data_IF_165488748299
#
_entry.id   IF_165488748299
#
_cell.length_a   1.000
_cell.length_b   1.000
_cell.length_c   1.000
_cell.angle_alpha   90.00
_cell.angle_beta   90.00
_cell.angle_gamma   90.00
#
_symmetry.space_group_name_H-M   'P 1'
#
loop_
_entity.id
_entity.type
_entity.pdbx_description
1 polymer ?
#
# COMPACT_ATOMS: atom_id res chain seq x y z
N UNK A 1 -30.85 20.09 -5.03
CA UNK A 1 -30.61 19.25 -4.64
C UNK A 1 -29.27 18.32 -4.93
N UNK A 2 -28.45 18.46 -4.03
CA UNK A 2 -27.06 17.74 -3.98
C UNK A 2 -27.37 16.42 -3.65
N UNK A 3 -25.96 15.38 -4.70
CA UNK A 3 -26.47 13.98 -3.79
C UNK A 3 -24.84 13.77 -4.04
N UNK A 4 -24.46 12.90 -3.05
CA UNK A 4 -22.87 12.59 -3.02
C UNK A 4 -22.93 11.11 -3.61
N UNK A 5 -21.55 11.12 -4.44
CA UNK A 5 -21.45 9.57 -5.22
C UNK A 5 -20.79 8.39 -4.00
N UNK A 6 -21.76 7.74 -3.94
CA UNK A 6 -21.06 6.88 -2.96
C UNK A 6 -20.01 5.56 -3.04
N UNK A 7 -19.72 5.71 -4.42
CA UNK A 7 -18.30 5.22 -5.36
C UNK A 7 -16.95 6.03 -4.72
N UNK A 8 -17.50 7.88 -4.28
CA UNK A 8 -16.44 8.14 -4.65
C UNK A 8 -16.11 8.36 -2.68
N UNK A 9 -17.32 8.27 -2.05
CA UNK A 9 -17.38 8.33 -0.53
C UNK A 9 -16.52 6.91 -0.56
N UNK A 10 -16.79 5.58 -0.48
CA UNK A 10 -16.38 4.62 -0.20
C UNK A 10 -14.43 4.45 -0.69
N UNK A 11 -14.25 4.80 -2.07
CA UNK A 11 -12.88 5.06 -2.09
C UNK A 11 -12.09 5.91 -1.40
N UNK A 12 -12.76 6.95 -1.09
CA UNK A 12 -12.34 8.17 -0.27
C UNK A 12 -11.59 7.32 1.19
N UNK A 13 -12.75 6.86 1.95
CA UNK A 13 -12.72 5.94 3.05
C UNK A 13 -11.49 4.96 3.43
N UNK A 14 -11.19 4.01 1.61
CA UNK A 14 -10.41 3.08 1.32
C UNK A 14 -9.07 3.56 1.34
N UNK A 15 -8.72 4.96 0.52
CA UNK A 15 -7.80 6.24 0.86
C UNK A 15 -7.42 6.15 2.33
N UNK A 16 -8.40 6.57 3.37
CA UNK A 16 -8.16 6.70 4.67
C UNK A 16 -7.44 5.42 5.31
N UNK A 17 -7.92 4.39 5.59
CA UNK A 17 -7.56 3.09 5.76
C UNK A 17 -6.71 2.65 4.96
N UNK A 18 -6.00 3.14 4.20
CA UNK A 18 -4.58 2.45 3.65
C UNK A 18 -3.57 3.45 4.43
N UNK A 19 -3.74 4.70 4.17
CA UNK A 19 -3.15 5.58 5.08
C UNK A 19 -2.78 5.10 6.60
N UNK A 20 -3.74 4.87 6.98
CA UNK A 20 -3.55 4.06 8.34
C UNK A 20 -2.68 3.18 8.52
N UNK A 21 -2.84 1.66 7.63
CA UNK A 21 -2.27 0.50 7.42
C UNK A 21 -0.49 0.82 7.04
N UNK A 22 -0.47 1.87 5.77
CA UNK A 22 0.98 2.26 6.07
C UNK A 22 1.67 3.29 7.57
N UNK A 23 1.06 4.15 8.25
CA UNK A 23 1.38 4.48 9.37
C UNK A 23 2.04 3.64 10.04
N UNK A 24 0.74 2.78 10.42
CA UNK A 24 1.36 1.33 11.62
C UNK A 24 1.95 -0.06 11.17
N UNK A 25 2.25 0.41 9.93
CA UNK A 25 3.23 -1.03 9.47
C UNK A 25 4.69 -1.01 10.63
N UNK A 26 4.94 -0.13 11.09
CA UNK A 26 5.78 -0.81 12.53
C UNK A 26 5.10 -1.28 13.32
N UNK A 27 4.01 -1.50 13.84
CA UNK A 27 3.48 -2.11 14.74
C UNK A 27 3.12 -4.00 14.45
N UNK A 28 2.67 -4.20 13.12
CA UNK A 28 2.64 -5.34 12.35
C UNK A 28 4.51 -6.21 12.63
N UNK A 29 5.04 -5.20 11.71
CA UNK A 29 7.02 -5.68 12.07
C UNK A 29 6.81 -5.94 13.41
N UNK A 30 7.16 -5.18 14.79
CA UNK A 30 7.20 -5.62 15.94
C UNK A 30 6.20 -6.81 16.59
N UNK A 31 4.97 -7.10 16.69
CA UNK A 31 4.64 -8.15 16.48
C UNK A 31 5.34 -9.18 15.71
N UNK A 32 5.49 -9.53 14.34
CA UNK A 32 5.73 -10.61 13.82
C UNK A 32 7.25 -11.26 14.08
N UNK A 33 8.21 -9.54 14.64
CA UNK A 33 9.17 -10.37 15.57
C UNK A 33 9.12 -10.96 16.54
N UNK A 34 7.86 -10.90 17.28
CA UNK A 34 7.44 -11.08 18.80
C UNK A 34 7.06 -12.38 18.60
N UNK A 35 6.58 -13.17 17.57
CA UNK A 35 5.98 -14.19 17.34
C UNK A 35 7.17 -15.36 17.33
N UNK A 36 7.05 -16.22 18.40
CA UNK A 36 8.20 -17.25 18.13
C UNK A 36 8.05 -18.30 16.85
N UNK A 37 9.24 -17.47 15.88
CA UNK A 37 9.95 -18.40 15.09
C UNK A 37 10.56 -19.69 15.37
N UNK A 38 10.27 -20.72 14.87
CA UNK A 38 11.00 -22.03 15.34
C UNK A 38 12.38 -21.41 13.98
N UNK A 39 13.06 -20.72 14.14
CA UNK A 39 14.33 -20.84 13.61
C UNK A 39 15.85 -20.43 14.09
N UNK A 40 16.73 -21.21 14.15
CA UNK A 40 17.92 -21.49 15.21
C UNK A 40 18.55 -19.96 14.61
N UNK A 41 18.48 -19.25 15.84
CA UNK A 41 19.68 -17.90 15.74
C UNK A 41 21.29 -18.12 14.84
N UNK A 42 21.09 -17.91 13.64
CA UNK A 42 22.53 -18.03 13.08
C UNK A 42 23.37 -16.61 13.66
N UNK A 43 23.94 -16.69 13.79
CA UNK A 43 25.27 -15.72 13.78
C UNK A 43 25.18 -14.72 13.16
N UNK A 44 24.79 -13.52 13.52
CA UNK A 44 24.91 -12.27 12.82
C UNK A 44 26.42 -11.78 12.77
N UNK A 45 27.01 -12.14 11.92
CA UNK A 45 28.01 -11.52 10.91
C UNK A 45 28.20 -10.89 9.36
N UNK A 46 28.63 -9.25 10.26
CA UNK A 46 29.02 -8.57 9.42
C UNK A 46 28.72 -8.06 7.65
N UNK A 47 28.55 -6.89 7.71
CA UNK A 47 27.60 -6.12 6.40
C UNK A 47 27.79 -6.84 4.80
N UNK A 48 26.83 -7.34 4.66
CA UNK A 48 26.50 -7.41 2.97
C UNK A 48 27.29 -6.40 2.08
N UNK A 49 27.98 -6.73 0.94
CA UNK A 49 28.68 -5.39 0.26
C UNK A 49 27.16 -4.61 -0.11
N UNK A 50 27.60 -3.20 -0.31
CA UNK A 50 26.69 -2.81 -0.18
C UNK A 50 25.98 -2.76 -1.88
N UNK A 51 25.12 -2.57 -2.28
CA UNK A 51 24.35 -3.19 -3.69
C UNK A 51 24.60 -1.86 -4.81
N UNK A 52 24.94 -2.16 -5.83
CA UNK A 52 24.76 -0.75 -6.72
C UNK A 52 23.31 0.36 -6.77
N UNK A 53 22.11 -0.25 -6.35
CA UNK A 53 21.10 0.60 -5.37
C UNK A 53 21.76 1.55 -4.49
N UNK A 54 22.12 0.61 -3.60
CA UNK A 54 22.57 1.70 -2.23
C UNK A 54 23.79 2.25 -2.54
N UNK A 55 24.26 2.19 -3.21
CA UNK A 55 25.73 2.45 -3.63
C UNK A 55 25.16 3.87 -4.39
N UNK A 56 24.03 3.83 -5.12
CA UNK A 56 23.64 5.20 -6.12
C UNK A 56 22.67 6.31 -5.08
N UNK A 57 22.05 5.42 -3.53
CA UNK A 57 21.60 6.76 -2.90
C UNK A 57 22.95 7.00 -1.91
N UNK A 58 23.51 6.27 -1.31
CA UNK A 58 24.92 7.04 -0.43
C UNK A 58 25.53 7.89 -1.55
N UNK A 59 25.77 7.88 -2.71
CA UNK A 59 26.65 8.64 -3.62
C UNK A 59 25.57 10.00 -3.52
N UNK A 60 24.06 9.62 -4.31
CA UNK A 60 22.86 10.66 -4.50
C UNK A 60 23.17 11.72 -2.89
N UNK A 61 22.73 10.86 -1.89
CA UNK A 61 22.76 12.17 -0.65
C UNK A 61 23.88 12.39 -0.50
N UNK A 62 25.10 12.20 -0.92
CA UNK A 62 26.52 13.15 -0.37
C UNK A 62 26.37 14.22 -1.25
N UNK A 63 26.14 13.90 -2.61
CA UNK A 63 26.19 14.89 -3.70
C UNK A 63 25.07 16.21 -3.53
N UNK A 64 23.93 15.70 -2.75
CA UNK A 64 22.87 16.22 -2.62
C UNK A 64 23.44 17.40 -1.19
N UNK A 65 24.16 16.61 -0.22
CA UNK A 65 24.06 17.39 0.82
C UNK A 65 25.39 18.70 0.91
N UNK A 66 26.36 17.77 -0.03
CA UNK A 66 27.55 18.52 -0.75
C UNK A 66 27.10 20.40 -1.19
N UNK A 67 26.03 20.19 -1.91
CA UNK A 67 25.79 21.01 -2.72
C UNK A 67 24.72 22.36 -1.36
N UNK A 68 24.15 21.64 -0.56
CA UNK A 68 23.36 22.51 0.36
C UNK A 68 23.77 22.95 1.37
N UNK A 69 25.08 22.24 1.61
CA UNK A 69 26.37 22.96 2.04
C UNK A 69 27.10 24.08 1.82
N UNK A 70 27.40 24.07 0.08
CA UNK A 70 28.27 24.80 -0.61
C UNK A 70 26.82 26.25 -0.82
N UNK A 71 25.56 26.29 0.05
CA UNK A 71 24.99 27.34 0.08
C UNK A 71 23.83 27.68 -1.64
N UNK A 72 23.15 26.35 -2.41
CA UNK A 72 22.98 26.13 -3.05
C UNK A 72 21.23 25.75 -3.10
N UNK A 73 20.52 26.83 -3.53
CA UNK A 73 18.89 26.65 -2.94
C UNK A 73 18.34 25.40 -3.96
N UNK A 74 18.20 24.84 -2.88
CA UNK A 74 17.37 22.90 -3.14
C UNK A 74 16.66 23.42 -4.68
N UNK A 75 15.97 23.85 -5.44
CA UNK A 75 15.77 24.02 -6.60
C UNK A 75 16.64 23.93 -7.82
N UNK A 76 17.87 24.47 -7.56
CA UNK A 76 19.19 24.68 -8.12
C UNK A 76 19.88 23.57 -7.84
N UNK A 77 19.81 22.60 -6.97
CA UNK A 77 20.10 21.47 -5.95
C UNK A 77 19.31 20.23 -7.32
N UNK A 78 18.40 20.40 -7.41
CA UNK A 78 17.05 19.24 -7.84
C UNK A 78 17.60 19.20 -9.77
N UNK A 79 18.03 20.67 -9.94
CA UNK A 79 17.60 20.57 -11.72
C UNK A 79 19.14 20.15 -11.99
N UNK A 80 20.35 20.52 -11.14
CA UNK A 80 21.95 20.14 -11.61
C UNK A 80 22.08 18.54 -11.07
N UNK A 81 20.99 18.04 -10.41
CA UNK A 81 21.49 16.43 -10.16
C UNK A 81 20.85 15.81 -10.73
N UNK A 82 19.38 16.41 -11.42
CA UNK A 82 18.64 15.67 -12.49
C UNK A 82 17.27 14.84 -11.79
N UNK A 83 17.15 15.67 -10.61
CA UNK A 83 15.76 15.18 -9.44
C UNK A 83 15.23 15.93 -9.35
N UNK A 84 13.51 15.49 -9.20
CA UNK A 84 12.33 15.75 -9.30
C UNK A 84 12.60 16.60 -7.26
N UNK A 85 11.94 18.31 -7.59
CA UNK A 85 11.76 19.09 -6.30
C UNK A 85 11.49 18.30 -5.24
N UNK A 86 10.75 17.33 -5.00
CA UNK A 86 10.31 16.32 -4.16
C UNK A 86 10.66 14.97 -3.60
N UNK A 87 11.96 14.92 -4.64
CA UNK A 87 12.67 14.07 -4.25
C UNK A 87 13.65 14.25 -3.69
N UNK A 88 14.69 15.57 -4.42
CA UNK A 88 15.55 16.11 -3.50
C UNK A 88 15.42 16.69 -2.43
N UNK A 89 13.93 17.23 -2.10
CA UNK A 89 13.35 17.42 -0.54
C UNK A 89 13.78 16.10 0.62
N UNK A 90 12.96 14.93 -0.08
CA UNK A 90 13.40 13.80 0.42
C UNK A 90 14.68 13.43 1.28
N UNK A 91 15.86 13.68 -0.23
CA UNK A 91 16.77 13.57 0.41
C UNK A 91 17.67 14.46 1.47
N UNK A 92 17.03 15.41 1.40
CA UNK A 92 17.57 16.37 2.55
C UNK A 92 16.95 16.36 3.88
N UNK A 93 15.63 15.59 3.92
CA UNK A 93 14.95 15.93 5.47
C UNK A 93 14.74 14.13 5.43
N UNK A 94 15.69 13.32 5.21
CA UNK A 94 15.59 12.11 5.45
C UNK A 94 16.89 11.21 5.96
N UNK A 95 17.46 10.98 6.89
CA UNK A 95 18.29 10.28 7.66
C UNK A 95 19.12 9.47 6.37
N UNK A 96 19.88 9.62 6.12
CA UNK A 96 21.01 8.32 5.36
C UNK A 96 20.63 7.11 5.74
N UNK A 97 20.66 6.84 6.57
CA UNK A 97 20.22 5.30 7.27
C UNK A 97 18.62 4.69 6.65
N UNK A 98 17.50 5.61 6.91
CA UNK A 98 16.45 5.01 6.62
C UNK A 98 16.44 5.37 4.90
N UNK A 99 17.02 6.33 4.58
CA UNK A 99 17.19 6.03 3.12
C UNK A 99 17.59 4.71 2.42
N UNK A 100 18.80 4.10 3.16
CA UNK A 100 19.37 2.63 2.98
C UNK A 100 18.71 2.02 3.32
N UNK A 101 17.71 1.87 4.12
CA UNK A 101 16.70 0.98 5.02
C UNK A 101 15.64 0.45 3.50
N UNK A 102 14.91 2.06 3.21
CA UNK A 102 14.56 2.48 2.10
C UNK A 102 14.71 1.31 0.75
N UNK A 103 15.96 1.82 0.51
CA UNK A 103 16.39 0.89 -0.72
C UNK A 103 16.64 -0.55 -0.68
N UNK A 104 17.01 -0.99 0.37
CA UNK A 104 16.99 -2.13 1.01
C UNK A 104 15.64 -3.13 0.70
N UNK A 105 14.78 -2.44 1.19
CA UNK A 105 13.12 -2.84 1.01
C UNK A 105 12.94 -2.78 -0.25
N UNK A 106 13.69 -1.91 -1.03
CA UNK A 106 13.25 -2.44 -2.84
C UNK A 106 13.71 -3.72 -3.28
N UNK A 107 14.26 -4.30 -2.86
CA UNK A 107 14.57 -6.22 -2.96
C UNK A 107 13.61 -6.57 -3.68
N UNK A 108 13.83 -7.57 -4.59
CA UNK A 108 13.64 -8.19 -5.40
C UNK A 108 12.29 -8.93 -4.75
N UNK A 109 11.32 -8.70 -4.67
CA UNK A 109 9.85 -9.13 -4.33
C UNK A 109 9.16 -10.19 -4.34
N UNK A 110 9.76 -11.03 -5.56
CA UNK A 110 9.09 -12.16 -6.06
C UNK A 110 10.03 -13.28 -5.06
N UNK A 111 11.30 -13.22 -4.88
CA UNK A 111 11.85 -14.28 -4.02
C UNK A 111 11.53 -14.48 -2.55
N UNK A 112 11.41 -13.10 -1.71
CA UNK A 112 11.19 -12.41 -0.26
C UNK A 112 10.11 -13.59 0.15
N UNK A 113 8.72 -13.84 -0.52
CA UNK A 113 7.89 -14.28 -0.47
C UNK A 113 8.24 -16.00 -0.13
N UNK A 114 8.79 -16.48 -0.47
CA UNK A 114 9.26 -17.88 -0.39
C UNK A 114 10.49 -17.51 0.39
N UNK A 115 11.21 -16.94 0.78
CA UNK A 115 12.62 -17.15 1.98
C UNK A 115 11.97 -17.63 3.06
N UNK A 116 10.95 -18.16 3.83
CA UNK A 116 10.28 -18.78 5.22
C UNK A 116 10.49 -19.98 4.44
N UNK A 117 9.54 -20.53 3.64
CA UNK A 117 9.23 -21.87 3.11
C UNK A 117 10.87 -22.34 2.94
N UNK A 118 11.89 -21.18 1.73
CA UNK A 118 13.02 -21.81 2.02
C UNK A 118 14.35 -22.05 2.69
N UNK A 119 14.07 -21.12 4.00
CA UNK A 119 14.45 -20.88 5.36
C UNK A 119 14.18 -22.73 5.88
N UNK A 120 13.17 -22.77 6.03
CA UNK A 120 12.64 -23.95 6.49
C UNK A 120 12.90 -25.49 5.83
N UNK A 121 12.56 -25.52 4.61
CA UNK A 121 13.41 -26.41 3.50
C UNK A 121 14.77 -26.66 4.30
N UNK A 122 15.58 -25.86 3.62
CA UNK A 122 16.92 -25.86 4.25
C UNK A 122 17.60 -26.35 5.94
N UNK A 123 16.59 -25.96 6.20
CA UNK A 123 16.89 -26.70 8.11
C UNK A 123 16.14 -28.13 8.49
N UNK A 124 14.94 -28.30 6.93
CA UNK A 124 14.57 -29.91 6.64
C UNK A 124 15.90 -30.57 6.50
N UNK A 125 17.21 -30.17 5.76
CA UNK A 125 18.32 -30.58 5.22
C UNK A 125 18.26 -30.74 3.47
N UNK A 126 17.31 -30.16 3.25
CA UNK A 126 17.06 -29.96 1.26
C UNK A 126 18.14 -28.49 1.46
N UNK A 127 19.32 -28.89 0.69
CA UNK A 127 20.29 -28.22 0.51
C UNK A 127 20.37 -27.90 -0.91
N UNK A 128 19.97 -28.81 -1.43
CA UNK A 128 19.65 -28.12 -3.58
C UNK A 128 18.72 -27.50 -3.80
N UNK A 129 20.18 -26.59 -4.70
CA UNK A 129 19.48 -25.26 -5.25
C UNK A 129 18.27 -25.98 -6.11
N UNK A 130 18.70 -26.72 -6.62
CA UNK A 130 17.43 -27.19 -8.00
C UNK A 130 16.73 -27.57 -7.59
N UNK A 131 16.87 -28.36 -6.87
CA UNK A 131 15.46 -29.01 -5.70
C UNK A 131 14.28 -28.00 -4.89
N UNK A 132 14.93 -27.09 -4.17
CA UNK A 132 14.48 -25.82 -3.88
C UNK A 132 13.82 -25.06 -4.81
N UNK A 133 14.49 -24.61 -6.04
CA UNK A 133 13.76 -23.91 -7.40
C UNK A 133 12.79 -24.13 -7.69
N UNK A 134 12.67 -26.09 -8.03
CA UNK A 134 11.61 -26.85 -8.72
C UNK A 134 10.24 -26.67 -7.70
N UNK A 135 10.72 -26.76 -6.72
CA UNK A 135 9.42 -26.79 -5.74
C UNK A 135 8.52 -24.95 -5.58
N UNK A 136 9.66 -24.10 -5.52
CA UNK A 136 8.97 -22.86 -5.06
C UNK A 136 8.60 -22.25 -6.84
N UNK A 137 8.98 -22.91 -7.96
CA UNK A 137 8.32 -22.59 -9.61
C UNK A 137 6.89 -23.65 -9.56
N UNK A 138 7.52 -24.87 -8.62
CA UNK A 138 5.53 -25.07 -8.51
C UNK A 138 4.49 -24.50 -7.74
N UNK A 139 5.39 -23.73 -6.58
CA UNK A 139 4.05 -22.45 -5.97
C UNK A 139 3.90 -21.49 -6.51
N UNK A 140 4.27 -21.08 -7.78
CA UNK A 140 4.20 -20.28 -8.70
C UNK A 140 4.99 -19.00 -8.62
N UNK A 141 6.55 -19.22 -8.40
CA UNK A 141 7.62 -18.65 -8.45
C UNK A 141 7.60 -18.14 -10.00
N UNK A 142 7.99 -16.79 -10.79
CA UNK A 142 8.13 -16.65 -12.15
C UNK A 142 9.80 -16.02 -11.96
N UNK A 143 10.72 -15.58 -11.11
CA UNK A 143 11.59 -15.25 -11.11
C UNK A 143 12.95 -16.33 -11.65
N UNK A 144 14.41 -15.90 -11.61
CA UNK A 144 15.41 -16.41 -12.57
C UNK A 144 16.20 -17.43 -11.23
N UNK A 145 16.55 -18.72 -12.22
CA UNK A 145 17.37 -19.55 -10.77
C UNK A 145 18.53 -19.23 -10.14
N UNK A 146 19.58 -17.99 -11.12
CA UNK A 146 20.25 -17.14 -10.75
C UNK A 146 19.95 -16.56 -9.19
N UNK A 147 18.63 -16.24 -8.59
CA UNK A 147 18.42 -15.19 -7.65
C UNK A 147 17.87 -16.24 -6.66
N UNK A 148 17.98 -17.57 -6.88
CA UNK A 148 17.50 -18.23 -5.74
C UNK A 148 18.86 -18.83 -5.16
N UNK A 149 19.78 -19.57 -6.28
CA UNK A 149 21.10 -20.13 -5.99
C UNK A 149 21.92 -19.13 -5.45
N UNK A 150 21.62 -17.64 -5.64
CA UNK A 150 22.69 -16.42 -4.94
C UNK A 150 22.35 -17.00 -3.50
N UNK A 151 20.79 -17.15 -3.31
CA UNK A 151 19.87 -16.91 -1.89
C UNK A 151 20.65 -18.38 -1.12
N UNK A 152 20.52 -19.27 -1.51
CA UNK A 152 20.74 -21.03 -1.09
C UNK A 152 22.17 -20.53 -0.62
N UNK A 153 23.11 -20.23 -1.57
CA UNK A 153 24.67 -20.04 -1.17
C UNK A 153 24.69 -19.25 -0.12
N UNK A 154 23.88 -17.96 0.25
CA UNK A 154 23.98 -17.27 1.24
C UNK A 154 23.12 -17.66 2.65
N UNK A 155 22.88 -18.96 2.55
CA UNK A 155 22.12 -19.46 3.34
C UNK A 155 23.34 -20.67 4.14
N UNK A 156 23.41 -21.57 3.18
CA UNK A 156 25.11 -22.06 3.12
C UNK A 156 26.28 -21.40 3.64
N UNK A 157 26.21 -20.16 3.80
CA UNK A 157 27.50 -19.26 3.94
C UNK A 157 27.18 -18.87 5.83
N UNK A 158 26.17 -18.88 5.85
CA UNK A 158 25.57 -18.46 7.51
C UNK A 158 25.24 -16.45 7.45
N UNK A 159 25.28 -16.16 6.08
CA UNK A 159 25.16 -15.21 6.06
C UNK A 159 23.98 -14.40 5.91
N UNK A 160 22.82 -15.63 5.41
CA UNK A 160 21.92 -15.00 5.33
C UNK A 160 20.86 -14.20 6.27
N UNK A 161 20.15 -13.53 5.70
CA UNK A 161 19.28 -12.68 6.95
C UNK A 161 18.34 -13.45 7.19
N UNK A 162 17.53 -13.26 8.28
CA UNK A 162 16.18 -13.51 8.72
C UNK A 162 15.06 -13.83 7.31
N UNK A 163 14.35 -14.44 7.32
CA UNK A 163 13.55 -14.29 6.70
C UNK A 163 12.46 -13.08 6.99
N UNK A 164 12.30 -11.87 5.77
CA UNK A 164 11.44 -10.88 6.68
C UNK A 164 9.77 -11.77 6.97
N UNK A 165 9.43 -11.12 8.30
CA UNK A 165 7.99 -11.59 9.10
C UNK A 165 6.71 -11.47 7.29
N UNK A 166 6.08 -11.87 7.19
CA UNK A 166 5.41 -12.46 5.77
C UNK A 166 4.20 -11.16 6.60
N UNK A 167 4.48 -9.83 6.25
CA UNK A 167 3.27 -8.84 6.75
C UNK A 167 2.41 -8.47 5.67
N UNK A 168 1.34 -8.71 5.61
CA UNK A 168 0.45 -8.40 4.83
C UNK A 168 0.63 -6.48 4.03
N UNK A 169 0.53 -6.51 2.69
CA UNK A 169 0.63 -5.46 1.88
C UNK A 169 -0.25 -4.59 2.35
N UNK A 170 -0.38 -2.96 2.88
CA UNK A 170 -1.78 -2.40 3.31
C UNK A 170 -2.73 -2.29 2.57
N UNK A 171 -2.01 -2.28 0.97
CA UNK A 171 -3.58 -2.25 -0.11
C UNK A 171 -4.44 -3.73 -0.07
N UNK A 172 -3.17 -4.99 0.73
CA UNK A 172 -4.03 -6.63 1.34
C UNK A 172 -4.76 -5.94 2.40
N UNK A 173 -4.64 -5.86 3.38
CA UNK A 173 -5.46 -5.31 4.53
C UNK A 173 -6.42 -4.68 4.02
N UNK A 174 -6.27 -3.17 3.43
CA UNK A 174 -7.73 -2.53 3.14
C UNK A 174 -8.54 -3.41 2.54
N UNK A 175 -7.83 -3.89 1.21
CA UNK A 175 -8.71 -4.37 0.68
C UNK A 175 -9.65 -5.75 1.40
N UNK A 176 -8.82 -6.47 2.33
CA UNK A 176 -10.10 -7.21 3.29
C UNK A 176 -10.88 -6.68 4.14
N UNK A 177 -10.67 -5.38 4.51
CA UNK A 177 -11.23 -4.34 5.53
C UNK A 177 -12.56 -4.12 4.65
N UNK A 178 -12.79 -3.48 3.63
CA UNK A 178 -13.58 -2.96 2.67
C UNK A 178 -14.85 -3.91 2.09
N UNK A 179 -13.77 -5.49 2.35
CA UNK A 179 -14.72 -6.49 1.62
C UNK A 179 -15.65 -6.83 2.90
N UNK A 180 -16.87 -7.32 2.47
CA UNK A 180 -17.55 -8.16 3.34
C UNK A 180 -16.75 -9.37 3.91
N UNK A 181 -17.02 -9.98 5.08
CA UNK A 181 -16.10 -11.06 5.65
C UNK A 181 -16.37 -12.28 4.77
N UNK A 182 -17.86 -12.54 4.54
CA UNK A 182 -18.30 -13.86 3.98
C UNK A 182 -17.92 -14.11 2.41
N UNK A 183 -17.43 -12.83 1.99
CA UNK A 183 -16.35 -12.87 0.56
C UNK A 183 -14.64 -13.43 0.79
N UNK A 184 -14.19 -13.04 2.00
CA UNK A 184 -12.69 -13.10 2.46
C UNK A 184 -12.88 -15.09 2.26
N UNK A 185 -11.68 -15.46 1.80
CA UNK A 185 -10.89 -16.54 2.22
C UNK A 185 -10.86 -16.66 3.69
N UNK A 186 -10.68 -18.25 3.75
CA UNK A 186 -10.24 -18.52 5.36
C UNK A 186 -8.99 -17.66 5.52
N UNK A 187 -8.21 -18.27 5.16
CA UNK A 187 -6.74 -17.22 5.18
C UNK A 187 -6.29 -16.01 5.05
N UNK A 188 -7.37 -15.17 4.48
CA UNK A 188 -7.71 -14.31 4.58
C UNK A 188 -8.34 -12.87 6.03
N UNK A 189 -9.01 -14.35 6.32
CA UNK A 189 -9.90 -14.09 7.79
C UNK A 189 -9.00 -14.08 8.64
N UNK A 190 -7.86 -15.46 8.92
CA UNK A 190 -6.86 -15.36 9.85
C UNK A 190 -5.96 -14.53 10.03
N UNK A 191 -5.35 -13.73 8.91
CA UNK A 191 -4.83 -12.54 8.61
C UNK A 191 -4.97 -11.73 8.88
N UNK A 192 -6.15 -11.22 8.42
CA UNK A 192 -6.89 -10.16 8.73
C UNK A 192 -7.17 -9.94 10.59
N UNK A 193 -7.06 -11.09 11.12
CA UNK A 193 -7.71 -11.08 12.52
C UNK A 193 -6.14 -10.30 13.11
N UNK A 194 -5.03 -11.20 13.27
CA UNK A 194 -3.71 -11.25 13.36
C UNK A 194 -3.48 -9.83 12.58
N UNK A 195 -3.49 -9.07 11.93
CA UNK A 195 -3.00 -7.57 11.89
C UNK A 195 -4.23 -6.97 12.94
N UNK A 196 -5.57 -7.52 13.43
CA UNK A 196 -6.14 -6.59 14.21
C UNK A 196 -5.59 -6.57 15.92
N UNK A 197 -5.09 -8.31 15.73
CA UNK A 197 -4.48 -8.31 17.00
C UNK A 197 -3.16 -7.15 17.50
N UNK A 198 -2.19 -7.24 15.99
CA UNK A 198 -1.09 -7.00 16.05
C UNK A 198 -1.24 -5.23 16.42
N UNK A 199 -2.34 -4.50 16.43
CA UNK A 199 -2.37 -3.33 16.08
C UNK A 199 -3.96 -2.82 16.54
N UNK A 200 -4.27 -1.73 17.83
CA UNK A 200 -5.66 -1.40 18.30
C UNK A 200 -6.19 -0.34 17.03
N UNK A 201 -5.47 0.16 16.31
CA UNK A 201 -5.24 1.16 15.68
C UNK A 201 -5.83 0.87 14.08
N UNK A 202 -5.39 0.03 14.02
CA UNK A 202 -6.27 -0.67 12.40
C UNK A 202 -7.21 -1.56 13.30
N UNK A 203 -7.21 -1.96 13.86
CA UNK A 203 -8.74 -2.84 14.20
C UNK A 203 -10.00 -1.58 14.50
N UNK A 204 -9.41 -0.23 15.26
CA UNK A 204 -10.58 0.62 15.42
C UNK A 204 -10.97 1.40 13.84
N UNK A 205 -9.64 1.65 13.19
CA UNK A 205 -9.98 2.03 11.70
C UNK A 205 -10.95 0.69 10.91
N UNK A 206 -10.45 -0.49 11.08
CA UNK A 206 -11.38 -1.63 10.54
C UNK A 206 -13.17 -1.30 10.71
N UNK A 207 -13.65 -1.10 12.12
CA UNK A 207 -14.56 -1.21 13.11
C UNK A 207 -15.02 0.13 12.28
N UNK A 208 -14.80 1.07 11.98
CA UNK A 208 -14.93 2.56 11.32
C UNK A 208 -15.57 2.41 9.90
N UNK A 209 -14.91 1.66 9.57
CA UNK A 209 -14.78 1.58 7.99
C UNK A 209 -15.73 0.86 7.31
N UNK A 210 -16.22 -0.30 8.23
CA UNK A 210 -16.72 -1.47 8.11
C UNK A 210 -18.09 -0.87 8.38
N UNK A 211 -18.30 -0.51 9.75
CA UNK A 211 -20.11 0.58 10.00
C UNK A 211 -20.34 1.49 9.05
N UNK A 212 -18.82 2.07 8.27
CA UNK A 212 -19.67 2.94 7.21
C UNK A 212 -20.46 2.18 5.93
N UNK A 213 -19.10 1.72 5.73
CA UNK A 213 -19.84 0.84 4.14
C UNK A 213 -20.79 0.42 4.71
N UNK A 214 -21.74 -0.09 5.37
CA UNK A 214 -22.80 -0.97 6.06
C UNK A 214 -24.19 0.83 5.96
N UNK A 215 -23.49 1.58 6.43
CA UNK A 215 -24.53 2.93 6.20
C UNK A 215 -24.74 2.94 4.46
N UNK A 216 -23.83 3.13 3.70
CA UNK A 216 -23.53 3.19 2.46
C UNK A 216 -24.78 1.97 1.60
N UNK A 217 -24.44 0.63 2.13
CA UNK A 217 -25.08 -0.47 1.43
C UNK A 217 -26.53 -0.44 1.76
N UNK A 218 -26.91 -0.09 2.98
CA UNK A 218 -27.94 -0.14 3.42
C UNK A 218 -28.78 0.71 3.46
N UNK A 219 -28.32 2.04 2.65
CA UNK A 219 -29.09 3.23 2.70
C UNK A 219 -29.26 4.07 3.96
N UNK A 220 -28.78 4.18 4.98
CA UNK A 220 -29.07 4.22 6.33
C UNK A 220 -28.45 6.13 6.65
N UNK A 221 -28.36 7.02 5.61
CA UNK A 221 -28.09 8.35 6.07
C UNK A 221 -28.75 8.94 6.97
N UNK A 222 -29.39 8.31 7.86
CA UNK A 222 -30.20 9.20 9.06
C UNK A 222 -29.21 9.10 10.76
N UNK A 223 -28.32 7.43 10.45
CA UNK A 223 -26.98 7.42 11.06
C UNK A 223 -25.82 7.91 10.99
N UNK A 224 -25.76 9.03 9.69
CA UNK A 224 -24.52 9.59 9.26
C UNK A 224 -23.82 9.97 10.38
N UNK A 225 -24.44 10.98 10.98
CA UNK A 225 -24.37 11.59 12.32
C UNK A 225 -23.79 11.58 13.15
N UNK A 226 -24.26 10.07 14.20
CA UNK A 226 -23.83 9.41 14.75
C UNK A 226 -22.22 8.84 14.32
N UNK A 227 -22.32 8.36 13.31
CA UNK A 227 -21.05 7.67 12.27
C UNK A 227 -19.86 9.01 12.21
N UNK A 228 -20.11 10.33 11.99
CA UNK A 228 -19.55 10.74 11.97
C UNK A 228 -18.74 11.64 13.09
N UNK A 229 -19.88 11.41 14.26
CA UNK A 229 -18.77 11.70 15.66
C UNK A 229 -17.73 11.25 16.28
N UNK A 230 -18.54 9.20 16.18
CA UNK A 230 -17.40 8.57 16.45
C UNK A 230 -16.19 8.53 15.92
N UNK A 231 -16.46 8.91 14.22
CA UNK A 231 -15.01 8.98 13.49
C UNK A 231 -13.88 10.00 13.62
N UNK A 232 -14.73 11.43 14.16
CA UNK A 232 -14.02 12.72 14.67
C UNK A 232 -13.48 12.26 16.04
N UNK A 233 -13.92 11.51 17.12
CA UNK A 233 -13.09 11.27 18.02
C UNK A 233 -12.33 9.85 18.26
N UNK A 234 -12.00 9.08 16.71
CA UNK A 234 -11.23 8.22 16.64
C UNK A 234 -9.74 9.15 16.65
N UNK A 235 -8.69 8.19 17.28
CA UNK A 235 -7.55 8.33 17.40
C UNK A 235 -6.91 8.40 15.54
N UNK A 236 -7.40 7.87 15.14
CA UNK A 236 -6.73 7.85 13.80
C UNK A 236 -7.02 9.10 12.99
N UNK A 237 -5.65 9.60 12.60
CA UNK A 237 -5.71 11.02 11.95
C UNK A 237 -6.34 10.53 10.32
N UNK A 238 -5.87 9.58 9.72
CA UNK A 238 -7.18 9.65 8.10
C UNK A 238 -8.27 9.45 8.34
N UNK A 239 -8.76 8.72 9.05
CA UNK A 239 -10.34 8.74 9.55
C UNK A 239 -10.95 9.75 10.32
N UNK A 240 -10.39 10.19 10.97
CA UNK A 240 -10.72 12.03 11.72
C UNK A 240 -11.02 12.85 10.64
N UNK A 241 -9.88 13.13 9.67
CA UNK A 241 -10.05 13.96 8.53
C UNK A 241 -11.14 13.22 7.32
N UNK A 242 -11.31 12.43 7.30
CA UNK A 242 -12.50 11.62 6.58
C UNK A 242 -13.67 11.74 7.34
N UNK A 243 -13.90 12.08 8.61
CA UNK A 243 -15.15 12.30 9.24
C UNK A 243 -15.55 13.80 9.11
N UNK A 244 -14.42 14.76 9.49
CA UNK A 244 -14.56 15.78 9.17
C UNK A 244 -15.18 16.72 7.59
N UNK A 245 -14.05 16.05 6.60
CA UNK A 245 -14.82 15.99 5.29
C UNK A 245 -16.07 15.68 4.88
N UNK A 246 -16.78 14.35 5.60
CA UNK A 246 -17.84 13.94 5.56
C UNK A 246 -19.07 15.68 5.91
N UNK A 247 -18.54 16.20 7.21
CA UNK A 247 -19.18 16.81 7.73
C UNK A 247 -19.13 18.25 7.21
N UNK A 248 -18.80 18.79 6.17
CA UNK A 248 -18.95 19.58 5.48
C UNK A 248 -19.62 19.65 4.39
N UNK A 249 -19.93 18.17 4.21
CA UNK A 249 -20.74 18.08 2.69
C UNK A 249 -22.01 17.75 3.54
N UNK A 250 -22.52 17.58 4.84
CA UNK A 250 -23.47 16.79 5.44
C UNK A 250 -24.53 16.76 4.60
N UNK A 251 -25.16 17.40 4.26
CA UNK A 251 -26.79 17.12 3.36
C UNK A 251 -26.86 16.07 2.18
N UNK A 252 -25.31 16.65 1.44
CA UNK A 252 -25.49 15.71 0.28
C UNK A 252 -25.07 14.22 0.63
N UNK A 253 -24.13 14.32 1.27
CA UNK A 253 -23.87 12.81 1.96
C UNK A 253 -25.06 11.95 2.12
N UNK A 254 -25.80 12.89 3.13
CA UNK A 254 -27.16 12.09 3.93
C UNK A 254 -27.36 11.90 2.64
N UNK A 255 -27.81 12.99 1.91
CA UNK A 255 -28.91 12.10 0.48
C UNK A 255 -28.11 10.78 -0.43
N UNK A 256 -27.21 11.16 -0.39
CA UNK A 256 -26.02 10.21 -0.80
C UNK A 256 -26.35 8.55 -0.25
N UNK A 257 -26.70 8.96 0.79
CA UNK A 257 -26.84 7.47 1.62
C UNK A 257 -28.43 7.18 1.83
N UNK A 258 -28.76 7.82 1.20
CA UNK A 258 -30.77 7.86 1.36
C UNK A 258 -31.15 7.68 0.38
N UNK A 259 -31.26 8.02 -0.66
CA UNK A 259 -32.02 8.52 -1.70
C UNK A 259 -31.91 7.01 -2.53
N UNK A 260 -32.53 6.50 -3.52
CA UNK A 260 -31.91 5.44 -4.18
C UNK A 260 -30.71 6.10 -5.21
N UNK A 261 -31.17 7.12 -6.36
CA UNK A 261 -30.23 7.77 -6.76
C UNK A 261 -28.88 7.91 -6.42
N UNK A 262 -27.70 7.96 -7.29
CA UNK A 262 -26.44 8.78 -7.23
C UNK A 262 -25.36 9.17 -7.92
N UNK A 263 -24.91 9.99 -8.05
CA UNK A 263 -24.64 11.14 -9.21
C UNK A 263 -23.09 10.26 -9.97
N UNK A 264 -22.92 8.95 -9.01
CA UNK A 264 -22.11 8.02 -9.99
C UNK A 264 -22.69 7.72 -11.31
N UNK A 265 -23.67 7.35 -11.31
CA UNK A 265 -23.97 7.32 -12.79
C UNK A 265 -23.97 8.49 -13.72
N UNK A 266 -23.91 9.48 -13.55
CA UNK A 266 -23.91 11.26 -14.28
C UNK A 266 -22.66 11.17 -14.38
N UNK A 267 -21.76 10.92 -13.29
CA UNK A 267 -20.34 10.98 -13.18
C UNK A 267 -20.02 10.24 -14.47
N UNK A 268 -20.28 8.78 -14.44
CA UNK A 268 -19.56 7.59 -15.35
C UNK A 268 -19.45 8.21 -16.76
N UNK A 269 -20.98 9.09 -17.35
CA UNK A 269 -21.02 9.54 -18.46
C UNK A 269 -20.33 10.79 -18.89
N UNK A 270 -20.21 11.27 -17.66
CA UNK A 270 -19.74 12.75 -17.94
C UNK A 270 -17.98 12.52 -18.22
N UNK A 271 -17.60 11.08 -17.62
CA UNK A 271 -15.83 10.68 -17.92
C UNK A 271 -15.75 10.17 -19.32
N UNK A 272 -16.77 8.95 -19.71
CA UNK A 272 -17.00 8.83 -20.72
C UNK A 272 -16.59 9.91 -22.35
N UNK A 273 -17.57 10.91 -21.83
CA UNK A 273 -17.18 12.13 -22.89
C UNK A 273 -16.43 12.97 -22.79
N UNK A 274 -16.00 12.95 -21.44
CA UNK A 274 -14.48 13.53 -21.18
C UNK A 274 -13.05 12.73 -21.94
N UNK A 275 -13.35 11.03 -21.78
CA UNK A 275 -12.31 10.29 -22.11
C UNK A 275 -12.39 10.97 -24.09
N UNK A 276 -13.69 10.52 -24.40
CA UNK A 276 -13.69 10.76 -26.13
C UNK A 276 -13.17 12.25 -26.56
N UNK A 277 -13.94 13.26 -25.64
CA UNK A 277 -13.11 14.09 -26.06
C UNK A 277 -11.63 14.58 -26.02
N UNK A 278 -10.97 13.84 -25.40
CA UNK A 278 -9.42 14.13 -24.66
C UNK A 278 -8.93 13.08 -26.06
N UNK A 279 -9.70 11.72 -26.52
CA UNK A 279 -9.18 11.49 -27.49
C UNK A 279 -8.92 11.87 -28.59
N UNK A 280 -9.45 12.70 -28.66
CA UNK A 280 -10.16 13.58 -30.42
C UNK A 280 -9.44 14.86 -30.19
N UNK A 281 -8.39 15.42 -29.21
CA UNK A 281 -7.36 16.42 -28.82
C UNK A 281 -8.80 17.44 -29.13
N UNK A 282 -10.35 17.55 -28.16
CA UNK A 282 -11.07 18.47 -28.06
C UNK A 282 -11.66 18.89 -28.97
N UNK A 283 -11.65 18.38 -30.10
CA UNK A 283 -11.84 18.44 -31.47
C UNK A 283 -13.34 17.68 -31.68
N UNK A 284 -13.84 17.16 -30.63
CA UNK A 284 -14.95 16.38 -31.19
C UNK A 284 -16.69 17.14 -30.64
N UNK A 285 -16.82 17.92 -31.76
CA UNK A 285 -18.41 18.28 -31.90
C UNK A 285 -19.70 17.77 -31.38
N UNK A 286 -20.48 18.29 -30.85
CA UNK A 286 -22.06 17.61 -30.29
C UNK A 286 -22.24 16.77 -31.20
N UNK A 287 -22.57 16.90 -32.39
CA UNK A 287 -22.94 15.48 -33.28
C UNK A 287 -21.81 14.66 -33.27
N UNK A 288 -20.66 14.68 -33.44
CA UNK A 288 -19.46 13.85 -33.31
C UNK A 288 -19.90 13.00 -32.37
N UNK A 289 -19.85 13.29 -30.85
CA UNK A 289 -20.03 13.09 -29.79
C UNK A 289 -21.15 12.06 -29.46
N UNK A 290 -22.47 12.82 -29.82
CA UNK A 290 -23.68 11.64 -29.84
C UNK A 290 -24.00 10.55 -31.18
N UNK A 291 -23.18 11.05 -31.97
CA UNK A 291 -22.75 9.75 -32.85
C UNK A 291 -21.51 8.53 -32.00
N UNK A 292 -20.95 8.93 -31.77
CA UNK A 292 -19.93 7.79 -30.86
C UNK A 292 -20.61 6.99 -29.72
N UNK A 293 -21.36 8.36 -28.87
CA UNK A 293 -22.27 7.96 -27.65
C UNK A 293 -23.47 6.82 -28.27
N UNK A 294 -23.60 7.23 -29.23
CA UNK A 294 -25.46 6.08 -29.53
C UNK A 294 -24.79 5.21 -30.16
N UNK A 295 -23.97 5.35 -31.03
CA UNK A 295 -23.64 4.22 -32.03
C UNK A 295 -22.51 2.88 -31.32
N UNK A 296 -22.75 2.60 -30.02
CA UNK A 296 -21.94 2.11 -29.30
C UNK A 296 -23.06 1.32 -28.38
N UNK A 297 -23.39 0.22 -28.41
CA UNK A 297 -24.42 -0.71 -27.48
C UNK A 297 -23.91 -0.43 -25.70
#
# INVERSE_FOLDING_TARGET
MEVADRWHLLRNLSQAVEKTCQQHRSCLRKYAEQAPSPTPSMPLLEALPPTLIVQRVQQRHELINRMLDGGYPLSEVARRVGLDRKTARRYRDTELDVLIASARDRRNVPLDRYKPFLQAQFASGVTSAKELYDQICAQGFQGGYSTLSRYVLSLRNGVAVAAPAQIPSPRSITAWIMRPRESLSTSEVTRLDEVRIACPDITEACNLARAFTDLVRHRRGTMLGLWIREAEQSTIGPIRSFGSFLRQDFDAVTAGLTLPYSSGVVEGHVCRVKLLKRSMYGRATFALLRARILARP
#
